data_IF_581170125927
#
_entry.id   IF_581170125927
#
_cell.length_a   1.000
_cell.length_b   1.000
_cell.length_c   1.000
_cell.angle_alpha   90.00
_cell.angle_beta   90.00
_cell.angle_gamma   90.00
#
_symmetry.space_group_name_H-M   'P 1'
#
loop_
_entity.id
_entity.type
_entity.pdbx_description
1 polymer ?
#
# COMPACT_ATOMS: atom_id res chain seq x y z
N UNK A 1 -24.09 -11.95 57.38
CA UNK A 1 -22.70 -12.11 55.95
C UNK A 1 -23.54 -10.84 55.20
N UNK A 2 -22.64 -9.94 55.24
CA UNK A 2 -22.17 -8.58 54.85
C UNK A 2 -22.93 -8.60 53.54
N UNK A 3 -24.13 -8.26 52.85
CA UNK A 3 -24.73 -8.19 51.60
C UNK A 3 -24.08 -6.94 50.89
N UNK A 4 -23.91 -6.00 51.16
CA UNK A 4 -23.28 -4.99 50.84
C UNK A 4 -21.40 -5.31 50.26
N UNK A 5 -21.06 -5.89 50.81
CA UNK A 5 -19.36 -6.26 50.97
C UNK A 5 -19.66 -7.89 49.28
N UNK A 6 -20.68 -8.37 49.00
CA UNK A 6 -20.79 -9.15 48.09
C UNK A 6 -21.45 -8.41 46.84
N UNK A 7 -22.29 -7.69 46.77
CA UNK A 7 -22.42 -6.74 45.83
C UNK A 7 -21.31 -5.88 45.18
N UNK A 8 -20.30 -5.12 46.27
CA UNK A 8 -19.48 -4.41 45.49
C UNK A 8 -18.14 -5.44 44.96
N UNK A 9 -18.10 -6.70 45.58
CA UNK A 9 -17.20 -7.57 45.15
C UNK A 9 -17.57 -8.15 43.43
N UNK A 10 -19.10 -8.23 43.21
CA UNK A 10 -19.90 -8.55 42.10
C UNK A 10 -19.75 -7.40 40.90
N UNK A 11 -19.94 -5.97 41.28
CA UNK A 11 -19.54 -4.70 40.83
C UNK A 11 -17.49 -4.68 40.48
N UNK A 12 -16.81 -4.95 41.25
CA UNK A 12 -15.50 -4.60 40.79
C UNK A 12 -15.52 -5.32 39.74
N UNK A 13 -15.90 -6.88 39.87
CA UNK A 13 -15.58 -8.06 38.99
C UNK A 13 -16.01 -7.92 37.15
N UNK A 14 -17.12 -7.16 37.30
CA UNK A 14 -18.08 -6.36 36.36
C UNK A 14 -17.27 -5.58 35.84
N UNK A 15 -16.65 -4.38 36.45
CA UNK A 15 -16.27 -3.42 36.21
C UNK A 15 -14.73 -4.11 35.50
N UNK A 16 -13.91 -4.48 36.08
CA UNK A 16 -12.82 -5.44 35.25
C UNK A 16 -12.72 -6.02 34.11
N UNK A 17 -13.91 -6.74 33.51
CA UNK A 17 -14.33 -7.59 32.50
C UNK A 17 -14.70 -6.27 31.29
N UNK A 18 -15.15 -5.10 31.97
CA UNK A 18 -16.03 -4.38 31.42
C UNK A 18 -14.37 -3.32 30.65
N UNK A 19 -13.48 -3.20 30.87
CA UNK A 19 -12.12 -2.73 31.11
C UNK A 19 -11.52 -3.13 30.27
N UNK A 20 -11.23 -4.80 30.06
CA UNK A 20 -10.21 -5.68 29.65
C UNK A 20 -11.29 -5.45 28.12
N UNK A 21 -12.40 -5.80 28.19
CA UNK A 21 -13.31 -5.90 26.59
C UNK A 21 -12.99 -4.31 26.18
N UNK A 22 -13.34 -2.59 26.62
CA UNK A 22 -13.14 -1.84 26.23
C UNK A 22 -11.56 -1.59 25.43
N UNK A 23 -9.90 -2.43 26.29
CA UNK A 23 -8.65 -2.36 25.69
C UNK A 23 -8.46 -3.14 24.62
N UNK A 24 -9.53 -4.28 24.58
CA UNK A 24 -9.08 -4.97 23.02
C UNK A 24 -9.87 -4.82 22.27
N UNK A 25 -11.04 -3.58 22.16
CA UNK A 25 -11.94 -3.11 21.20
C UNK A 25 -11.05 -1.76 20.36
N UNK A 26 -10.17 -1.34 21.48
CA UNK A 26 -9.34 -0.22 21.46
C UNK A 26 -7.64 -0.15 20.58
N UNK A 27 -7.37 -1.56 20.56
CA UNK A 27 -6.83 -2.37 19.79
C UNK A 27 -6.80 -2.71 18.27
N UNK A 28 -8.18 -3.05 18.50
CA UNK A 28 -8.45 -3.83 17.65
C UNK A 28 -8.86 -2.54 16.48
N UNK A 29 -9.20 -1.58 17.27
CA UNK A 29 -9.70 0.40 16.36
C UNK A 29 -8.54 0.84 15.80
N UNK A 30 -7.66 0.52 16.83
CA UNK A 30 -6.12 0.58 16.20
C UNK A 30 -5.36 -0.10 15.63
N UNK A 31 -5.55 -0.99 15.17
CA UNK A 31 -5.24 -1.76 14.29
C UNK A 31 -5.90 -2.19 13.02
N UNK A 32 -7.37 -1.21 12.99
CA UNK A 32 -7.92 -1.07 11.88
C UNK A 32 -7.44 0.24 11.47
N UNK A 33 -7.43 1.12 12.32
CA UNK A 33 -6.96 2.77 12.13
C UNK A 33 -5.82 2.08 11.35
N UNK A 34 -4.76 1.88 11.80
CA UNK A 34 -3.23 1.82 11.26
C UNK A 34 -3.08 0.80 10.07
N UNK A 35 -4.42 0.20 9.88
CA UNK A 35 -4.45 -0.14 8.88
C UNK A 35 -5.14 0.42 8.03
N UNK A 36 -6.22 1.01 8.03
CA UNK A 36 -7.16 2.10 7.40
C UNK A 36 -6.16 2.94 7.10
N UNK A 37 -5.24 3.33 7.79
CA UNK A 37 -4.24 4.67 8.01
C UNK A 37 -2.61 4.16 7.01
N UNK A 38 -2.52 3.02 7.03
CA UNK A 38 -1.10 2.52 6.13
C UNK A 38 -2.20 2.33 4.32
N UNK A 39 -3.22 2.18 4.20
CA UNK A 39 -4.21 1.77 3.32
C UNK A 39 -4.72 3.08 2.90
N UNK A 40 -4.93 4.16 3.86
CA UNK A 40 -5.09 5.60 3.45
C UNK A 40 -3.99 6.83 3.06
N UNK A 41 -2.62 6.42 3.60
CA UNK A 41 -1.79 6.69 2.98
C UNK A 41 -1.53 6.14 1.87
N UNK A 42 -1.47 4.76 1.28
CA UNK A 42 -2.18 4.36 -0.14
C UNK A 42 -3.20 4.59 -0.75
N UNK A 43 -3.87 5.01 -0.34
CA UNK A 43 -5.61 5.89 -0.41
C UNK A 43 -5.63 7.44 -0.36
N UNK A 44 -4.83 8.03 -0.40
CA UNK A 44 -5.32 9.48 0.03
C UNK A 44 -5.07 10.41 -0.96
N UNK A 45 -5.91 9.42 -2.25
CA UNK A 45 -6.35 9.87 -3.34
C UNK A 45 -7.46 9.35 -4.08
N UNK A 46 -8.94 10.42 -3.00
CA UNK A 46 -10.53 10.35 -3.36
C UNK A 46 -11.21 10.61 -2.37
N UNK A 47 -11.96 11.36 -1.91
CA UNK A 47 -12.90 11.75 -1.27
C UNK A 47 -14.21 11.72 -1.94
N UNK A 48 -14.66 10.50 -2.29
CA UNK A 48 -16.04 10.23 -3.14
C UNK A 48 -16.85 11.30 -2.31
N UNK A 49 -17.56 12.00 -2.68
CA UNK A 49 -18.81 13.28 -2.55
C UNK A 49 -19.77 12.71 -3.66
N UNK A 50 -20.92 12.21 -3.08
CA UNK A 50 -21.85 12.38 -3.93
C UNK A 50 -21.97 12.25 -5.55
N UNK A 51 -21.85 11.20 -6.03
CA UNK A 51 -22.93 10.94 -7.20
C UNK A 51 -23.25 11.48 -8.38
N UNK A 52 -21.74 12.67 -8.94
CA UNK A 52 -22.22 13.11 -9.89
C UNK A 52 -20.38 12.93 -10.63
N UNK A 53 -20.36 12.89 -11.74
CA UNK A 53 -18.85 12.98 -12.74
C UNK A 53 -18.52 14.60 -12.99
N UNK A 54 -17.76 15.26 -12.33
CA UNK A 54 -17.10 16.19 -12.99
C UNK A 54 -15.66 15.96 -13.71
N UNK A 55 -15.52 15.62 -14.89
CA UNK A 55 -13.97 15.95 -15.55
C UNK A 55 -14.18 17.82 -15.07
N UNK A 56 -13.18 18.36 -15.00
CA UNK A 56 -12.49 19.74 -15.10
C UNK A 56 -11.23 19.32 -14.54
N UNK A 57 -10.21 19.32 -15.66
CA UNK A 57 -9.43 20.78 -16.56
C UNK A 57 -8.62 21.10 -15.38
N UNK A 58 -6.89 21.26 -15.84
CA UNK A 58 -6.26 22.22 -15.69
C UNK A 58 -5.95 22.79 -13.87
N UNK A 59 -5.05 21.99 -13.24
CA UNK A 59 -4.23 22.37 -12.46
C UNK A 59 -3.01 22.36 -12.98
N UNK A 60 -2.34 23.35 -13.45
CA UNK A 60 -0.79 23.42 -14.02
C UNK A 60 0.21 23.11 -12.52
N UNK A 61 1.47 22.21 -12.73
CA UNK A 61 2.17 22.52 -11.65
C UNK A 61 1.89 22.23 -10.45
N UNK A 62 1.96 20.85 -10.03
CA UNK A 62 2.98 21.21 -8.29
C UNK A 62 3.94 20.12 -8.42
N UNK A 63 5.37 20.55 -8.26
CA UNK A 63 6.34 19.90 -7.52
C UNK A 63 6.85 19.14 -8.48
N UNK A 64 7.58 19.43 -9.88
CA UNK A 64 8.41 18.71 -10.50
C UNK A 64 8.75 17.44 -10.92
N UNK A 65 7.41 16.67 -9.90
CA UNK A 65 7.28 15.21 -10.10
C UNK A 65 6.29 15.20 -11.41
N UNK A 66 6.35 14.24 -12.59
CA UNK A 66 5.35 14.18 -14.28
C UNK A 66 4.18 13.13 -13.13
N UNK A 67 3.03 13.36 -13.73
CA UNK A 67 2.17 13.10 -13.29
C UNK A 67 1.69 11.62 -14.14
N UNK A 68 2.53 10.40 -13.07
CA UNK A 68 2.07 9.44 -13.09
C UNK A 68 0.16 8.94 -13.36
N UNK A 69 -0.16 8.80 -14.38
CA UNK A 69 -1.68 8.22 -14.59
C UNK A 69 -1.99 6.90 -13.82
N UNK A 70 -2.01 6.59 -12.43
CA UNK A 70 -2.14 5.36 -11.80
C UNK A 70 -3.57 4.92 -12.69
N UNK A 71 -3.17 3.50 -13.40
CA UNK A 71 -4.33 2.17 -13.37
C UNK A 71 -4.30 1.70 -11.91
N UNK A 72 -5.63 1.08 -12.03
CA UNK A 72 -5.93 0.02 -11.07
C UNK A 72 -5.51 -1.05 -11.10
N UNK A 73 -4.48 -1.34 -10.59
CA UNK A 73 -3.52 -2.64 -10.94
C UNK A 73 -1.91 -2.38 -10.78
N UNK A 74 -1.93 -1.52 -10.85
CA UNK A 74 -0.35 -0.92 -11.48
C UNK A 74 0.39 -1.00 -10.10
N UNK A 75 1.47 -1.33 -9.98
CA UNK A 75 2.42 -1.48 -8.74
C UNK A 75 3.71 -0.52 -9.10
N UNK A 76 4.06 0.77 -8.17
CA UNK A 76 5.07 1.31 -8.23
C UNK A 76 6.58 0.40 -7.47
N UNK A 77 7.15 0.47 -8.20
CA UNK A 77 8.73 -0.32 -8.04
C UNK A 77 9.39 1.42 -7.76
N UNK A 78 9.48 1.65 -6.38
CA UNK A 78 10.21 2.99 -5.88
C UNK A 78 11.82 1.99 -5.96
N UNK A 79 13.18 3.78 -6.32
CA UNK A 79 14.05 3.24 -6.54
C UNK A 79 15.09 2.72 -5.65
N UNK A 80 15.84 1.60 -5.77
CA UNK A 80 16.70 1.11 -4.59
C UNK A 80 15.81 0.52 -3.81
N UNK A 81 14.65 -0.14 -3.95
CA UNK A 81 13.76 -1.12 -2.97
C UNK A 81 14.13 -2.13 -3.85
N UNK A 82 14.37 -3.32 -2.48
CA UNK A 82 13.95 -4.98 -2.95
C UNK A 82 12.47 -5.32 -2.55
N UNK A 83 11.78 -5.94 -3.75
CA UNK A 83 10.60 -6.62 -3.04
C UNK A 83 10.62 -7.61 -4.39
N UNK A 84 10.01 -8.72 -3.18
CA UNK A 84 9.81 -10.96 -3.26
C UNK A 84 8.72 -10.99 -3.91
N UNK A 85 8.89 -11.51 -5.36
CA UNK A 85 7.71 -11.87 -5.95
C UNK A 85 6.88 -13.00 -5.48
N UNK A 86 6.03 -12.62 -4.48
CA UNK A 86 5.36 -14.28 -3.68
C UNK A 86 3.70 -14.07 -3.65
N UNK A 87 3.09 -15.05 -4.00
CA UNK A 87 1.46 -15.22 -3.73
C UNK A 87 0.94 -14.63 -2.63
N UNK A 88 0.20 -13.63 -3.17
CA UNK A 88 -0.33 -12.64 -1.00
C UNK A 88 -0.04 -11.40 -1.26
N UNK A 89 1.68 -11.07 -1.87
CA UNK A 89 2.02 -9.96 -1.33
C UNK A 89 2.48 -9.13 -2.58
N UNK A 90 2.78 -8.07 -2.58
CA UNK A 90 2.69 -7.12 -3.84
C UNK A 90 4.49 -7.18 -4.06
N UNK A 91 5.12 -6.89 -5.49
CA UNK A 91 4.35 -7.45 -6.68
C UNK A 91 3.83 -9.23 -6.75
N UNK A 92 2.87 -9.76 -7.08
CA UNK A 92 2.41 -11.00 -7.41
C UNK A 92 3.16 -11.60 -8.29
N UNK A 93 4.05 -13.08 -8.37
CA UNK A 93 4.34 -13.44 -9.80
C UNK A 93 3.91 -13.20 -10.92
N UNK A 94 3.81 -13.32 -11.80
CA UNK A 94 3.73 -13.01 -13.02
C UNK A 94 4.07 -12.35 -14.34
N UNK A 95 3.34 -11.76 -14.86
CA UNK A 95 3.62 -10.99 -16.20
C UNK A 95 3.45 -9.46 -16.27
N UNK A 96 4.44 -8.33 -16.21
CA UNK A 96 4.07 -7.32 -16.00
C UNK A 96 4.67 -6.15 -17.47
N UNK A 97 4.01 -5.18 -17.86
CA UNK A 97 4.48 -4.20 -18.77
C UNK A 97 5.27 -3.20 -17.76
N UNK A 98 6.41 -3.25 -18.17
CA UNK A 98 7.90 -1.98 -17.57
C UNK A 98 7.62 -1.01 -17.78
N UNK A 99 6.99 0.10 -17.31
CA UNK A 99 7.05 1.75 -17.60
C UNK A 99 7.76 2.55 -16.51
N UNK A 100 8.32 3.34 -17.31
CA UNK A 100 9.68 4.39 -16.60
C UNK A 100 8.21 5.18 -15.85
N UNK A 101 8.44 5.63 -14.65
CA UNK A 101 8.01 6.61 -13.94
C UNK A 101 8.21 8.39 -14.42
N UNK A 102 9.06 7.90 -15.37
CA UNK A 102 9.61 9.70 -16.26
C UNK A 102 9.92 9.92 -17.41
N UNK A 103 8.79 10.42 -18.20
CA UNK A 103 8.52 10.27 -19.41
C UNK A 103 10.12 10.63 -19.89
N UNK A 104 11.12 10.98 -19.58
CA UNK A 104 12.23 11.37 -20.36
C UNK A 104 13.38 10.27 -20.23
N UNK A 105 12.46 8.90 -19.67
CA UNK A 105 13.99 7.99 -19.45
C UNK A 105 14.09 6.79 -20.39
N UNK A 106 14.02 7.44 -21.57
CA UNK A 106 13.65 5.69 -22.09
C UNK A 106 13.96 4.23 -21.86
N UNK A 107 15.23 4.25 -21.28
CA UNK A 107 16.14 3.11 -21.34
C UNK A 107 16.30 2.81 -19.45
N UNK A 108 15.84 2.08 -18.26
CA UNK A 108 16.34 2.07 -17.43
C UNK A 108 16.55 0.32 -16.86
N UNK A 109 17.82 0.37 -15.80
CA UNK A 109 17.70 -1.09 -15.04
C UNK A 109 17.13 -1.55 -13.70
N UNK A 110 16.41 -2.79 -13.98
CA UNK A 110 15.87 -3.03 -13.11
C UNK A 110 17.07 -4.73 -12.82
N UNK A 111 16.55 -4.96 -11.65
CA UNK A 111 17.40 -5.89 -11.00
C UNK A 111 16.38 -7.08 -10.35
N UNK A 112 16.22 -8.15 -11.85
CA UNK A 112 15.60 -9.51 -11.22
C UNK A 112 16.25 -10.79 -11.30
N UNK A 113 15.73 -11.29 -9.93
CA UNK A 113 16.41 -12.68 -9.73
C UNK A 113 18.34 -12.50 -9.38
N UNK A 114 18.33 -11.24 -8.95
CA UNK A 114 19.87 -11.28 -8.70
C UNK A 114 20.56 -10.34 -9.71
N UNK A 115 20.27 -10.59 -11.12
CA UNK A 115 20.90 -9.97 -12.51
C UNK A 115 20.34 -8.72 -12.72
N UNK A 116 21.14 -7.52 -12.48
CA UNK A 116 20.71 -6.34 -13.55
C UNK A 116 20.50 -6.72 -15.09
N UNK A 117 19.44 -5.90 -15.79
CA UNK A 117 19.21 -5.94 -17.13
C UNK A 117 18.76 -4.69 -17.75
N UNK A 118 18.68 -4.40 -18.43
CA UNK A 118 18.33 -2.82 -19.34
C UNK A 118 17.12 -2.95 -20.08
N UNK A 119 16.19 -2.40 -19.63
CA UNK A 119 14.31 -2.52 -20.02
C UNK A 119 14.69 -1.28 -20.71
N UNK A 120 13.29 -1.43 -21.77
CA UNK A 120 12.55 -0.02 -22.27
C UNK A 120 11.25 0.09 -21.60
N UNK A 121 11.06 1.55 -22.05
CA UNK A 121 9.16 2.02 -21.57
C UNK A 121 8.32 1.44 -22.52
N UNK A 122 7.41 0.38 -21.83
CA UNK A 122 6.93 -0.54 -22.81
C UNK A 122 7.31 -2.23 -22.86
N UNK A 123 8.29 -2.39 -22.20
CA UNK A 123 8.97 -3.98 -22.36
C UNK A 123 8.01 -4.48 -21.06
N UNK A 124 7.96 -6.32 -21.84
CA UNK A 124 7.57 -6.88 -20.66
C UNK A 124 8.15 -7.71 -20.06
N UNK A 125 8.22 -7.53 -18.56
CA UNK A 125 8.98 -8.29 -17.74
C UNK A 125 8.13 -9.68 -17.30
N UNK A 126 8.93 -11.26 -16.73
CA UNK A 126 7.77 -12.23 -16.11
C UNK A 126 9.06 -12.07 -14.49
N UNK A 127 7.71 -11.99 -13.71
CA UNK A 127 8.18 -12.35 -12.43
C UNK A 127 8.04 -13.64 -12.34
N UNK A 128 8.72 -14.85 -11.89
CA UNK A 128 8.61 -16.34 -11.24
C UNK A 128 8.42 -15.93 -9.79
N UNK A 129 8.04 -17.05 -9.11
CA UNK A 129 7.65 -16.80 -7.30
C UNK A 129 8.83 -17.31 -6.66
N UNK A 130 8.98 -16.34 -5.90
CA UNK A 130 10.02 -16.60 -4.79
C UNK A 130 11.31 -15.66 -5.65
N UNK A 131 11.10 -14.77 -7.08
CA UNK A 131 12.13 -14.05 -7.58
C UNK A 131 11.98 -12.28 -7.04
N UNK A 132 13.34 -11.90 -6.62
CA UNK A 132 13.45 -10.62 -6.15
C UNK A 132 13.32 -9.49 -7.39
N UNK A 133 12.97 -8.50 -7.42
CA UNK A 133 12.63 -7.17 -8.15
C UNK A 133 12.83 -6.27 -7.44
N UNK A 134 14.40 -5.37 -8.07
CA UNK A 134 14.36 -3.60 -7.67
C UNK A 134 14.70 -3.03 -8.70
N UNK A 135 14.26 -1.82 -8.21
CA UNK A 135 14.26 -0.73 -9.67
C UNK A 135 15.53 -0.15 -9.01
N UNK A 136 16.84 -0.37 -10.15
CA UNK A 136 18.36 0.61 -9.77
C UNK A 136 18.11 1.59 -10.61
N UNK A 137 17.87 2.49 -11.47
CA UNK A 137 18.25 3.20 -11.97
C UNK A 137 16.93 4.74 -11.84
N UNK A 138 15.90 4.58 -11.76
CA UNK A 138 15.08 5.15 -11.73
C UNK A 138 13.74 4.80 -10.91
N UNK A 139 12.59 5.13 -10.64
CA UNK A 139 11.61 4.41 -10.23
C UNK A 139 10.67 3.95 -11.49
N UNK A 140 9.86 2.68 -11.88
CA UNK A 140 9.07 2.54 -12.73
C UNK A 140 8.01 1.66 -12.18
N UNK A 141 7.02 1.68 -12.82
CA UNK A 141 5.68 1.09 -12.80
C UNK A 141 5.46 -0.11 -13.46
N UNK A 142 5.19 -1.22 -13.17
CA UNK A 142 4.60 -2.77 -12.95
C UNK A 142 2.52 -2.15 -13.64
N UNK A 143 2.78 -3.09 -14.61
CA UNK A 143 0.88 -3.12 -15.33
C UNK A 143 1.02 -4.71 -15.65
#
# INVERSE_FOLDING_TARGET
MRWEIIVIIVLAVLLAISCVMLVMLAKKRSEEKRRAERDAEFAEDVRVKGGVRYSEDDAIEKDGAANITFQKGDFMLPRGETFTAERGKKPMPGTYTVLAASENTPSFKLRVGGLVRTYTHGDTLVLAEGEEICAVSCAVILR
#
